data_IF_558405984650
#
_entry.id   IF_558405984650
#
_cell.length_a   1.000
_cell.length_b   1.000
_cell.length_c   1.000
_cell.angle_alpha   90.00
_cell.angle_beta   90.00
_cell.angle_gamma   90.00
#
_symmetry.space_group_name_H-M   'P 1'
#
loop_
_entity.id
_entity.type
_entity.pdbx_description
1 polymer ?
#
# COMPACT_ATOMS: atom_id res chain seq x y z
N UNK A 1 10.51 -9.41 -4.51
CA UNK A 1 10.27 -8.61 -3.67
C UNK A 1 9.66 -9.26 -2.31
N UNK A 2 9.83 -8.64 -1.21
CA UNK A 2 9.32 -9.64 -0.23
C UNK A 2 8.54 -8.30 0.63
N UNK A 3 7.15 -8.17 0.35
CA UNK A 3 6.26 -7.56 1.61
C UNK A 3 5.87 -7.78 2.78
N UNK A 4 5.66 -7.32 3.94
CA UNK A 4 4.91 -7.52 4.90
C UNK A 4 3.46 -6.67 4.79
N UNK A 5 2.01 -7.11 5.27
CA UNK A 5 0.98 -6.50 4.25
C UNK A 5 -0.14 -7.36 4.06
N UNK A 6 -1.09 -6.96 3.27
CA UNK A 6 -2.23 -7.68 2.78
C UNK A 6 -1.66 -7.44 1.14
N UNK A 7 -2.33 -8.42 0.45
CA UNK A 7 -2.43 -8.62 -0.88
C UNK A 7 -4.13 -8.05 -1.44
N UNK A 8 -4.07 -7.11 -2.39
CA UNK A 8 -5.52 -6.59 -2.32
C UNK A 8 -5.18 -6.84 -3.79
N UNK A 9 -5.14 -7.51 -4.35
CA UNK A 9 -5.37 -7.49 -5.70
C UNK A 9 -5.32 -6.15 -6.59
N UNK A 10 -6.27 -6.28 -7.97
CA UNK A 10 -6.21 -5.39 -8.99
C UNK A 10 -5.90 -6.05 -10.02
N UNK A 11 -5.80 -4.88 -11.29
CA UNK A 11 -6.33 -5.64 -12.53
C UNK A 11 -6.66 -6.32 -12.72
N UNK A 12 -6.80 -7.43 -14.06
CA UNK A 12 -7.42 -8.22 -14.42
C UNK A 12 -7.91 -9.06 -13.64
N UNK A 13 -6.81 -9.44 -12.84
CA UNK A 13 -6.98 -10.80 -11.57
C UNK A 13 -8.15 -10.70 -10.86
N UNK A 14 -8.30 -9.35 -10.45
CA UNK A 14 -9.60 -8.65 -9.69
C UNK A 14 -8.80 -8.16 -8.41
N UNK A 15 -9.91 -8.01 -7.66
CA UNK A 15 -10.00 -7.51 -5.80
C UNK A 15 -9.92 -8.54 -4.75
N UNK A 16 -8.68 -8.27 -4.10
CA UNK A 16 -8.83 -9.42 -3.04
C UNK A 16 -9.28 -8.88 -1.73
N UNK A 17 -10.41 -8.00 -2.02
CA UNK A 17 -10.93 -7.00 -0.58
C UNK A 17 -12.61 -7.49 -0.84
N UNK A 18 -13.49 -7.28 0.12
CA UNK A 18 -14.89 -7.46 -0.03
C UNK A 18 -15.48 -6.07 -0.12
N UNK A 19 -15.00 -5.24 -0.40
CA UNK A 19 -15.78 -3.92 -0.82
C UNK A 19 -16.09 -3.87 -2.11
N UNK A 20 -16.50 -4.53 -2.65
CA UNK A 20 -17.09 -5.01 -4.00
C UNK A 20 -18.28 -4.52 -4.45
N UNK A 21 -18.96 -4.17 -5.36
CA UNK A 21 -20.35 -4.17 -6.00
C UNK A 21 -20.12 -5.78 -6.47
N UNK A 22 -22.21 -6.14 -7.31
CA UNK A 22 -22.02 -7.51 -7.94
C UNK A 22 -21.73 -7.42 -9.02
N UNK A 23 -21.03 -6.15 -9.66
CA UNK A 23 -20.32 -6.05 -10.70
C UNK A 23 -18.72 -6.14 -11.03
N UNK A 24 -18.53 -6.58 -9.50
CA UNK A 24 -16.86 -6.61 -9.02
C UNK A 24 -16.07 -5.53 -8.88
N UNK A 25 -16.34 -4.23 -9.33
CA UNK A 25 -15.86 -2.95 -9.43
C UNK A 25 -15.79 -3.04 -7.68
N UNK A 26 -15.11 -1.63 -7.47
CA UNK A 26 -14.78 -0.87 -5.76
C UNK A 26 -15.87 -0.19 -5.25
N UNK A 27 -16.59 -0.53 -4.46
CA UNK A 27 -17.35 0.08 -3.88
C UNK A 27 -16.58 1.10 -2.22
N UNK A 28 -16.38 2.31 -2.92
CA UNK A 28 -15.79 2.32 -1.58
C UNK A 28 -15.81 4.14 -1.92
N UNK A 29 -16.41 5.04 -0.63
CA UNK A 29 -16.60 6.24 -0.58
C UNK A 29 -16.18 7.48 -1.27
N UNK A 30 -14.92 7.01 -1.50
CA UNK A 30 -13.90 8.03 -1.51
C UNK A 30 -13.25 7.55 -3.33
N UNK A 31 -14.08 6.89 -3.92
CA UNK A 31 -12.90 6.35 -5.16
C UNK A 31 -13.88 6.78 -6.29
N UNK A 32 -13.34 6.93 -7.38
CA UNK A 32 -14.20 7.47 -8.52
C UNK A 32 -13.50 6.62 -9.57
N UNK A 33 -13.93 5.97 -10.26
CA UNK A 33 -13.74 5.14 -11.29
C UNK A 33 -12.76 5.16 -12.41
N UNK A 34 -13.23 6.31 -12.85
CA UNK A 34 -12.99 7.47 -14.35
C UNK A 34 -11.70 7.23 -14.79
N UNK A 35 -10.79 7.11 -13.89
CA UNK A 35 -9.17 6.96 -14.52
C UNK A 35 -8.19 5.83 -14.29
N UNK A 36 -8.64 4.60 -13.27
CA UNK A 36 -7.82 3.77 -12.68
C UNK A 36 -7.04 3.80 -11.88
N UNK A 37 -7.23 5.29 -10.95
CA UNK A 37 -6.47 6.50 -10.08
C UNK A 37 -6.34 5.76 -8.61
N UNK A 38 -6.43 4.19 -8.56
CA UNK A 38 -7.10 3.53 -6.99
C UNK A 38 -5.68 4.15 -5.89
N UNK A 39 -4.71 3.87 -6.29
CA UNK A 39 -3.42 3.85 -5.34
C UNK A 39 -3.27 5.82 -5.08
N UNK A 40 -3.14 6.45 -5.82
CA UNK A 40 -3.53 8.30 -5.89
C UNK A 40 -4.70 8.47 -4.83
N UNK A 41 -5.89 8.37 -5.20
CA UNK A 41 -7.11 7.96 -4.34
C UNK A 41 -6.38 7.84 -2.75
N UNK A 42 -6.07 6.62 -2.75
CA UNK A 42 -6.06 5.94 -1.86
C UNK A 42 -4.75 6.65 -0.47
N UNK A 43 -3.87 6.89 -1.57
CA UNK A 43 -2.22 7.57 -1.16
C UNK A 43 -3.19 8.92 -0.42
N UNK A 44 -3.72 9.92 -1.08
CA UNK A 44 -4.25 10.91 -1.35
C UNK A 44 -5.05 11.08 0.29
N UNK A 45 -5.85 9.79 0.45
CA UNK A 45 -6.68 9.60 1.40
C UNK A 45 -6.19 9.41 3.05
N UNK A 46 -5.02 8.82 2.44
CA UNK A 46 -4.15 8.36 3.62
C UNK A 46 -3.67 9.41 4.00
N UNK A 47 -2.83 10.42 3.63
CA UNK A 47 -2.25 11.25 3.82
C UNK A 47 -2.80 12.46 4.46
N UNK A 48 -4.20 12.59 4.13
CA UNK A 48 -5.01 13.68 4.58
C UNK A 48 -5.49 13.55 6.15
N UNK A 49 -5.99 11.82 6.07
CA UNK A 49 -6.56 11.59 7.46
C UNK A 49 -5.87 11.07 8.49
N UNK A 50 -4.44 10.44 8.09
CA UNK A 50 -3.50 10.45 9.30
C UNK A 50 -2.69 11.48 9.31
N UNK A 51 -1.66 11.99 8.59
CA UNK A 51 -1.19 13.29 8.55
C UNK A 51 -1.70 14.30 8.70
N UNK A 52 -2.97 14.70 8.38
CA UNK A 52 -3.37 15.95 7.98
C UNK A 52 -2.56 16.62 6.75
N UNK A 53 -2.20 15.81 5.37
CA UNK A 53 -1.53 16.90 4.57
C UNK A 53 -2.48 16.87 3.54
N UNK A 54 -3.48 18.14 3.22
CA UNK A 54 -3.89 18.01 2.08
C UNK A 54 -3.43 18.94 1.09
N UNK A 55 -2.10 19.79 1.28
CA UNK A 55 -1.36 20.39 0.18
C UNK A 55 -1.31 19.70 -1.22
N UNK A 56 -2.37 20.43 -2.27
CA UNK A 56 -2.28 20.22 -4.11
C UNK A 56 -1.13 21.04 -4.67
N UNK A 57 -0.64 21.87 -4.03
CA UNK A 57 0.13 22.93 -4.94
C UNK A 57 1.80 22.41 -4.74
N UNK A 58 1.79 21.81 -5.47
CA UNK A 58 3.24 20.92 -5.65
C UNK A 58 4.59 21.79 -6.14
N UNK A 59 4.08 23.33 -6.84
CA UNK A 59 5.24 24.26 -6.62
C UNK A 59 5.82 25.09 -5.61
N UNK A 60 4.92 24.93 -4.48
CA UNK A 60 5.32 25.54 -3.25
C UNK A 60 6.83 25.08 -2.71
N UNK A 61 7.74 25.92 -2.38
CA UNK A 61 8.65 25.78 -1.98
C UNK A 61 8.56 24.67 -0.34
N UNK A 62 9.21 23.96 -0.01
CA UNK A 62 9.66 22.81 0.78
C UNK A 62 8.13 21.83 0.84
N UNK A 63 7.63 21.57 -0.49
CA UNK A 63 6.00 20.73 -0.73
C UNK A 63 6.44 19.59 -0.41
N UNK A 64 7.86 19.06 -1.36
CA UNK A 64 8.08 17.39 -1.21
C UNK A 64 8.59 17.19 -0.26
N UNK A 65 9.24 17.74 0.65
CA UNK A 65 9.79 17.72 2.36
C UNK A 65 8.43 16.99 3.10
N UNK A 66 7.41 18.01 3.00
CA UNK A 66 6.21 18.16 4.10
C UNK A 66 5.44 16.74 3.13
N UNK A 67 5.52 16.75 1.79
CA UNK A 67 4.88 15.76 1.50
C UNK A 67 5.23 13.71 2.29
N UNK A 68 6.58 14.16 2.05
CA UNK A 68 7.27 13.03 2.26
C UNK A 68 7.72 12.79 3.90
N UNK A 69 7.62 13.78 4.74
CA UNK A 69 7.28 13.80 5.84
C UNK A 69 5.72 13.22 6.32
N UNK A 70 4.64 13.08 5.53
CA UNK A 70 3.41 13.12 5.60
C UNK A 70 3.54 11.43 5.44
N UNK A 71 4.22 11.05 4.20
CA UNK A 71 4.25 9.52 3.81
C UNK A 71 4.85 8.70 4.86
N UNK A 72 5.51 9.07 5.46
CA UNK A 72 6.38 8.45 7.09
C UNK A 72 5.64 8.53 8.13
N UNK A 73 5.06 9.61 8.01
CA UNK A 73 3.45 9.42 9.22
C UNK A 73 2.69 8.41 8.84
N UNK A 74 2.13 8.12 7.59
CA UNK A 74 1.35 7.34 7.33
C UNK A 74 1.79 5.82 7.52
N UNK A 75 2.76 5.60 7.05
CA UNK A 75 3.91 4.32 7.37
C UNK A 75 3.49 3.41 6.89
N UNK A 76 2.83 3.38 5.95
CA UNK A 76 2.50 2.19 4.80
C UNK A 76 2.11 2.41 3.53
N UNK A 77 3.07 1.69 2.39
CA UNK A 77 3.12 2.34 1.10
C UNK A 77 2.03 0.84 0.49
N UNK A 78 1.76 1.38 -0.67
CA UNK A 78 0.89 0.63 -2.12
C UNK A 78 2.34 0.12 -2.33
N UNK A 79 2.11 -1.28 -3.35
CA UNK A 79 3.47 -1.92 -4.19
C UNK A 79 2.82 -2.70 -4.66
N UNK A 80 3.01 -2.43 -6.10
CA UNK A 80 2.58 -2.89 -7.57
C UNK A 80 3.61 -4.39 -7.50
N UNK A 81 2.95 -5.58 -8.08
CA UNK A 81 3.14 -7.07 -8.16
C UNK A 81 2.57 -7.81 -9.54
N UNK A 82 3.04 -8.43 -10.13
CA UNK A 82 2.72 -9.12 -11.43
C UNK A 82 3.10 -8.33 -12.43
N UNK A 83 1.69 -8.12 -13.58
CA UNK A 83 2.00 -7.97 -14.42
C UNK A 83 1.87 -6.34 -14.51
N UNK A 84 2.79 -5.52 -15.37
CA UNK A 84 2.97 -4.03 -15.08
C UNK A 84 1.70 -3.46 -16.26
N UNK A 85 1.40 -4.00 -17.23
CA UNK A 85 0.12 -3.62 -17.89
C UNK A 85 -1.36 -3.48 -16.84
N UNK A 86 -1.41 -4.80 -15.87
CA UNK A 86 -2.58 -5.04 -15.12
C UNK A 86 -1.72 -4.91 -13.71
N UNK A 87 -1.16 -4.52 -12.88
CA UNK A 87 -0.91 -4.96 -11.93
C UNK A 87 -1.27 -5.08 -10.34
N UNK A 88 -1.20 -6.08 -9.71
CA UNK A 88 -1.98 -6.56 -8.48
C UNK A 88 -0.77 -5.21 -7.65
N UNK A 89 -2.07 -4.86 -6.90
CA UNK A 89 -1.33 -3.89 -5.33
C UNK A 89 -1.42 -4.71 -4.36
N UNK A 90 -0.33 -4.74 -3.21
CA UNK A 90 -0.04 -4.98 -1.86
C UNK A 90 -0.10 -3.59 -1.03
N UNK A 91 -0.72 -3.21 0.26
CA UNK A 91 -0.49 -2.32 1.14
C UNK A 91 0.05 -3.42 2.17
N UNK A 92 1.28 -2.66 2.18
CA UNK A 92 2.73 -2.88 3.20
C UNK A 92 2.63 -2.36 4.16
N UNK A 93 3.25 -2.50 5.05
CA UNK A 93 3.98 -1.80 6.57
C UNK A 93 5.65 -1.34 6.18
N UNK A 94 6.26 -2.79 5.60
CA UNK A 94 7.38 -2.98 5.47
C UNK A 94 8.03 -3.59 3.83
N UNK A 95 8.75 -2.79 2.88
CA UNK A 95 9.08 -3.67 1.87
C UNK A 95 10.61 -3.58 1.48
N UNK A 96 11.05 -5.37 1.63
CA UNK A 96 12.18 -5.16 0.78
C UNK A 96 12.40 -5.55 -0.67
N UNK A 97 13.35 -4.93 -0.96
CA UNK A 97 13.12 -5.01 -2.45
C UNK A 97 14.48 -5.02 -3.06
N UNK A 98 14.76 -6.46 -4.20
CA UNK A 98 15.85 -6.83 -3.94
C UNK A 98 16.53 -7.48 -5.78
N UNK A 99 17.90 -6.75 -6.17
CA UNK A 99 17.97 -6.49 -8.17
C UNK A 99 18.55 -8.17 -7.66
N UNK A 100 18.33 -8.87 -8.92
CA UNK A 100 19.65 -9.89 -9.34
C UNK A 100 20.84 -9.67 -9.00
N UNK A 101 21.35 -8.42 -9.07
CA UNK A 101 22.75 -8.07 -8.88
C UNK A 101 23.09 -7.69 -7.35
N UNK A 102 22.43 -7.40 -5.91
CA UNK A 102 22.34 -7.48 -5.04
C UNK A 102 20.87 -8.10 -4.32
N UNK A 103 21.74 -9.27 -4.63
CA UNK A 103 20.42 -10.29 -3.46
C UNK A 103 20.96 -10.41 -1.92
N UNK A 104 19.87 -9.48 -0.71
CA UNK A 104 20.01 -9.94 0.30
C UNK A 104 19.59 -10.69 1.43
N UNK A 105 20.37 -11.13 2.53
CA UNK A 105 20.49 -12.19 3.52
C UNK A 105 19.04 -11.66 4.13
N UNK A 106 17.93 -12.33 3.68
CA UNK A 106 16.68 -12.36 4.78
C UNK A 106 16.99 -12.54 6.51
N UNK A 107 17.14 -11.94 7.42
CA UNK A 107 16.62 -12.37 8.67
C UNK A 107 15.54 -12.07 9.22
N UNK A 108 14.05 -13.34 9.38
CA UNK A 108 13.35 -13.22 9.86
C UNK A 108 12.90 -12.90 11.59
N UNK A 109 13.75 -13.27 11.88
CA UNK A 109 13.87 -12.82 13.60
C UNK A 109 14.01 -11.44 13.63
N UNK A 110 15.12 -10.41 12.88
CA UNK A 110 15.12 -9.71 13.05
C UNK A 110 13.98 -8.63 12.66
N UNK A 111 13.41 -8.80 11.33
CA UNK A 111 11.81 -8.14 10.91
C UNK A 111 10.67 -8.53 11.71
N UNK A 112 10.71 -9.87 12.63
CA UNK A 112 9.85 -9.87 13.95
C UNK A 112 9.70 -9.19 14.65
N UNK A 113 11.12 -8.94 15.07
CA UNK A 113 11.43 -7.66 16.03
C UNK A 113 10.94 -6.21 15.73
N UNK A 114 11.45 -5.92 14.56
CA UNK A 114 10.72 -4.38 13.73
C UNK A 114 9.52 -4.52 13.25
N UNK A 115 9.10 -5.53 13.18
CA UNK A 115 7.11 -5.77 13.02
C UNK A 115 6.64 -5.09 14.49
N UNK A 116 7.45 -6.01 15.85
CA UNK A 116 6.56 -5.31 17.04
C UNK A 116 7.24 -3.62 17.15
N UNK A 117 7.86 -3.88 17.26
CA UNK A 117 8.70 -2.28 18.08
C UNK A 117 8.07 -0.96 16.79
N UNK A 118 8.24 -1.24 15.29
CA UNK A 118 7.15 -0.18 14.70
C UNK A 118 6.31 -0.26 14.65
N UNK A 119 5.17 -1.50 15.50
CA UNK A 119 3.69 -1.46 15.17
C UNK A 119 3.03 -1.34 13.97
N UNK A 120 3.56 -2.33 12.82
CA UNK A 120 3.26 -2.55 11.66
C UNK A 120 1.88 -2.95 11.53
N UNK A 121 1.37 -4.11 11.94
CA UNK A 121 -0.10 -3.97 12.37
C UNK A 121 -0.88 -3.24 12.64
N UNK A 122 -0.47 -2.02 13.75
CA UNK A 122 -1.17 -1.09 14.32
C UNK A 122 -1.50 0.13 12.94
N UNK A 123 -0.34 0.39 12.12
CA UNK A 123 -0.60 0.94 10.58
C UNK A 123 -1.31 0.22 9.72
N UNK A 124 -1.14 -0.73 9.77
CA UNK A 124 -2.35 -1.01 8.48
C UNK A 124 -3.74 -1.20 9.09
N UNK A 125 -3.78 -1.82 10.14
CA UNK A 125 -5.11 -1.36 10.50
C UNK A 125 -5.77 -0.38 10.69
N UNK A 126 -4.86 1.17 10.94
CA UNK A 126 -5.53 2.12 10.66
C UNK A 126 -5.80 2.76 9.24
N UNK A 127 -4.69 2.06 8.72
CA UNK A 127 -5.32 2.75 6.73
C UNK A 127 -6.26 1.63 6.31
N UNK A 128 -6.41 0.55 6.81
CA UNK A 128 -7.63 -0.01 6.35
C UNK A 128 -9.01 0.33 6.62
N UNK A 129 -8.78 0.73 7.72
CA UNK A 129 -9.61 1.70 8.61
C UNK A 129 -10.30 3.17 8.38
N UNK A 130 -9.11 3.97 7.86
CA UNK A 130 -9.51 5.30 6.59
C UNK A 130 -9.86 4.67 5.73
N UNK A 131 -8.92 3.77 5.11
CA UNK A 131 -9.72 3.29 3.17
C UNK A 131 -10.80 2.82 3.32
N UNK A 132 -11.46 2.27 4.53
CA UNK A 132 -12.52 1.54 4.54
C UNK A 132 -12.32 0.24 3.82
N UNK A 133 -11.40 -0.37 3.99
CA UNK A 133 -11.01 -1.17 2.84
C UNK A 133 -10.94 -2.59 4.16
N UNK A 134 -11.88 -3.95 3.61
CA UNK A 134 -11.75 -4.85 3.83
C UNK A 134 -11.14 -6.09 3.44
N UNK A 135 -9.53 -6.50 3.68
CA UNK A 135 -9.35 -7.24 2.72
C UNK A 135 -9.55 -8.95 2.99
N UNK A 136 -9.77 -9.88 2.06
CA UNK A 136 -9.99 -11.37 2.44
C UNK A 136 -8.82 -11.77 3.14
N UNK A 137 -7.82 -11.59 3.43
CA UNK A 137 -6.14 -11.86 3.86
C UNK A 137 -6.74 -11.78 5.20
N UNK A 138 -7.29 -12.89 6.19
CA UNK A 138 -7.53 -12.26 7.80
C UNK A 138 -6.31 -11.31 8.62
N UNK A 139 -5.07 -11.74 8.40
CA UNK A 139 -3.81 -10.95 9.20
C UNK A 139 -2.81 -10.79 7.86
N UNK A 140 -2.33 -9.73 8.42
CA UNK A 140 -0.89 -9.17 7.83
C UNK A 140 -0.25 -10.41 7.70
N UNK A 141 0.55 -10.56 6.50
CA UNK A 141 1.59 -11.55 6.43
C UNK A 141 2.87 -11.25 5.68
N UNK A 142 3.92 -12.34 5.36
CA UNK A 142 4.97 -11.92 4.26
C UNK A 142 4.37 -12.54 3.43
N UNK A 143 4.82 -11.57 2.32
CA UNK A 143 3.99 -11.69 0.87
C UNK A 143 5.58 -11.53 0.02
N UNK A 144 5.75 -12.59 -0.88
CA UNK A 144 6.50 -12.80 -1.49
C UNK A 144 6.08 -13.07 -3.12
N UNK A 145 6.33 -11.85 -3.57
CA UNK A 145 5.75 -11.39 -5.24
C UNK A 145 7.28 -10.83 -5.92
N UNK A 146 6.83 -10.92 -7.12
CA UNK A 146 7.15 -10.41 -8.30
C UNK A 146 7.08 -9.26 -8.81
N UNK A 147 8.53 -8.28 -8.83
CA UNK A 147 8.41 -6.84 -9.20
C UNK A 147 8.25 -7.04 -10.83
N UNK A 148 6.56 -6.51 -11.19
CA UNK A 148 6.88 -6.19 -12.45
C UNK A 148 8.40 -5.61 -13.02
N UNK A 149 8.94 -6.36 -13.84
CA UNK A 149 10.22 -5.50 -14.38
C UNK A 149 9.97 -4.96 -15.34
N UNK A 150 10.60 -3.40 -15.11
CA UNK A 150 10.64 -3.08 -16.52
C UNK A 150 11.20 -3.16 -17.39
#
# INVERSE_FOLDING_TARGET
MLAYGYDLGGGDAGWYISNLTESGQLDLSWHFDEYDDFVEHAEKRLRERIAGFAETDWTVEGYRERRDAAHDTVGVTFTAHGDIQQPSYALAAHVIDVSWESPAQVRFADLERRRLSRNWDGRLARALRVLEITPRQQRPAWLLMTSGSD
#
